data_IF_072453063636
#
_entry.id   IF_072453063636
#
_cell.length_a   1.000
_cell.length_b   1.000
_cell.length_c   1.000
_cell.angle_alpha   90.00
_cell.angle_beta   90.00
_cell.angle_gamma   90.00
#
_symmetry.space_group_name_H-M   'P 1'
#
loop_
_entity.id
_entity.type
_entity.pdbx_description
1 polymer ?
#
# COMPACT_ATOMS: atom_id res chain seq x y z
N UNK A 1 -5.58 -13.80 -9.32
CA UNK A 1 -4.52 -12.97 -8.73
C UNK A 1 -3.36 -13.05 -9.07
N UNK A 2 -2.63 -11.90 -9.07
CA UNK A 2 -1.51 -11.87 -10.02
C UNK A 2 -0.26 -12.20 -8.83
N UNK A 3 0.90 -12.80 -9.56
CA UNK A 3 1.89 -13.49 -8.91
C UNK A 3 3.25 -13.17 -9.05
N UNK A 4 4.14 -12.48 -8.72
CA UNK A 4 5.50 -12.51 -9.40
C UNK A 4 6.59 -13.39 -8.77
N UNK A 5 6.61 -14.33 -9.51
CA UNK A 5 7.36 -15.94 -8.78
C UNK A 5 8.76 -15.93 -9.65
N UNK A 6 8.80 -15.04 -10.67
CA UNK A 6 10.15 -15.32 -11.12
C UNK A 6 11.34 -13.89 -11.29
N UNK A 7 12.04 -14.09 -10.95
CA UNK A 7 13.07 -12.24 -11.24
C UNK A 7 13.49 -12.02 -12.49
N UNK A 8 12.44 -10.73 -12.90
CA UNK A 8 12.31 -10.32 -14.59
C UNK A 8 13.73 -9.21 -14.23
N UNK A 9 13.96 -8.38 -13.30
CA UNK A 9 15.18 -7.73 -13.45
C UNK A 9 15.34 -8.02 -12.04
N UNK A 10 16.90 -7.32 -12.25
CA UNK A 10 17.79 -7.52 -11.00
C UNK A 10 17.07 -6.33 -9.62
N UNK A 11 16.89 -7.86 -8.50
CA UNK A 11 16.81 -7.55 -6.79
C UNK A 11 15.01 -6.51 -7.22
N UNK A 12 15.22 -5.72 -6.69
CA UNK A 12 13.53 -5.11 -6.12
C UNK A 12 12.62 -4.50 -7.87
N UNK A 13 13.69 -4.66 -9.47
CA UNK A 13 13.22 -3.51 -9.76
C UNK A 13 12.19 -4.94 -10.55
N UNK A 14 12.19 -6.31 -9.90
CA UNK A 14 11.45 -7.16 -11.27
C UNK A 14 9.85 -6.29 -10.44
N UNK A 15 9.50 -6.05 -9.33
CA UNK A 15 8.26 -5.62 -8.72
C UNK A 15 7.75 -4.78 -9.66
N UNK A 16 8.76 -3.40 -10.40
CA UNK A 16 7.67 -2.47 -11.24
C UNK A 16 8.19 -3.13 -12.87
N UNK A 17 8.49 -4.03 -13.00
CA UNK A 17 8.28 -4.36 -14.15
C UNK A 17 7.03 -5.60 -14.50
N UNK A 18 6.98 -6.44 -13.28
CA UNK A 18 5.68 -7.19 -13.74
C UNK A 18 4.64 -6.37 -13.22
N UNK A 19 4.72 -5.44 -12.20
CA UNK A 19 3.01 -4.46 -12.82
C UNK A 19 3.34 -3.68 -13.46
N UNK A 20 4.40 -3.05 -14.33
CA UNK A 20 3.97 -2.45 -15.70
C UNK A 20 3.21 -3.64 -16.52
N UNK A 21 3.65 -4.74 -16.80
CA UNK A 21 3.42 -6.15 -17.47
C UNK A 21 1.70 -6.32 -17.48
N UNK A 22 1.14 -6.66 -16.13
CA UNK A 22 -0.29 -6.51 -15.58
C UNK A 22 -0.89 -5.64 -15.95
N UNK A 23 -0.58 -4.21 -15.93
CA UNK A 23 -1.09 -3.62 -16.41
C UNK A 23 -1.85 -3.14 -17.97
N UNK A 24 -0.55 -3.40 -18.34
CA UNK A 24 -0.53 -3.26 -20.31
C UNK A 24 -2.11 -4.50 -20.68
N UNK A 25 -1.43 -5.75 -19.83
CA UNK A 25 -2.18 -6.93 -20.39
C UNK A 25 -3.74 -6.40 -19.92
N UNK A 26 -4.06 -5.78 -18.93
CA UNK A 26 -5.89 -5.26 -18.19
C UNK A 26 -5.91 -4.26 -19.37
N UNK A 27 -4.94 -3.46 -19.95
CA UNK A 27 -5.58 -2.24 -20.33
C UNK A 27 -6.08 -2.98 -22.35
N UNK A 28 -5.17 -3.82 -22.48
CA UNK A 28 -5.67 -4.61 -23.50
C UNK A 28 -7.22 -5.19 -23.64
N UNK A 29 -7.80 -5.17 -22.53
CA UNK A 29 -9.03 -6.10 -22.26
C UNK A 29 -10.07 -4.64 -22.54
N UNK A 30 -10.90 -5.45 -23.48
CA UNK A 30 -12.43 -4.39 -22.90
C UNK A 30 -12.88 -3.63 -21.82
N UNK A 31 -12.89 -2.69 -21.47
CA UNK A 31 -13.27 -1.59 -20.61
C UNK A 31 -13.97 -2.49 -19.43
N UNK A 32 -15.05 -3.58 -19.73
CA UNK A 32 -16.06 -4.36 -18.56
C UNK A 32 -15.26 -5.60 -18.30
N UNK A 33 -14.03 -5.82 -18.92
CA UNK A 33 -13.51 -7.24 -18.55
C UNK A 33 -12.19 -6.92 -17.78
N UNK A 34 -11.52 -5.58 -17.86
CA UNK A 34 -10.41 -5.49 -16.63
C UNK A 34 -10.62 -4.71 -15.59
N UNK A 35 -9.28 -4.88 -15.26
CA UNK A 35 -9.14 -4.57 -13.82
C UNK A 35 -9.13 -3.09 -13.80
N UNK A 36 -10.30 -3.08 -12.67
CA UNK A 36 -10.46 -1.11 -12.12
C UNK A 36 -8.68 -0.68 -11.43
N UNK A 37 -8.79 -1.49 -10.96
CA UNK A 37 -7.47 -1.36 -9.64
C UNK A 37 -7.03 -2.49 -9.51
N UNK A 38 -5.37 -2.51 -9.41
CA UNK A 38 -4.75 -3.30 -8.99
C UNK A 38 -3.89 -2.46 -7.51
N UNK A 39 -4.31 -4.04 -6.68
CA UNK A 39 -3.80 -3.83 -5.37
C UNK A 39 -2.55 -4.47 -5.17
N UNK A 40 -1.26 -4.09 -5.00
CA UNK A 40 -0.23 -4.73 -4.74
C UNK A 40 0.15 -4.76 -3.50
N UNK A 41 0.81 -5.83 -3.04
CA UNK A 41 1.21 -6.33 -1.73
C UNK A 41 2.93 -7.08 -1.99
N UNK A 42 3.89 -6.63 -0.98
CA UNK A 42 5.14 -7.21 -0.94
C UNK A 42 4.41 -8.52 -0.14
N UNK A 43 5.27 -9.65 -0.16
CA UNK A 43 5.04 -11.39 0.37
C UNK A 43 5.63 -11.34 2.22
N UNK A 44 6.14 -9.93 2.60
CA UNK A 44 6.30 -10.19 4.03
C UNK A 44 5.13 -9.09 4.83
N UNK A 45 3.98 -9.90 4.72
CA UNK A 45 2.24 -9.26 5.57
C UNK A 45 1.71 -10.40 6.12
N UNK A 46 1.24 -10.34 7.01
CA UNK A 46 -0.10 -11.49 7.48
C UNK A 46 -1.44 -10.33 7.34
N UNK A 47 -2.25 -10.79 6.60
CA UNK A 47 -3.34 -10.55 6.78
C UNK A 47 -3.72 -10.84 8.22
N UNK A 48 -4.56 -9.97 9.01
CA UNK A 48 -5.17 -10.03 10.43
C UNK A 48 -7.10 -10.22 10.26
N UNK A 49 -7.27 -8.98 9.42
CA UNK A 49 -8.85 -8.86 9.40
C UNK A 49 -9.42 -8.93 7.71
N UNK A 50 -10.18 -10.44 7.61
CA UNK A 50 -10.60 -10.86 6.12
C UNK A 50 -12.18 -10.23 5.56
N UNK A 51 -12.29 -9.40 6.99
CA UNK A 51 -13.59 -8.91 6.93
C UNK A 51 -13.82 -7.28 6.48
N UNK A 52 -12.27 -6.83 6.52
CA UNK A 52 -12.05 -5.55 5.43
C UNK A 52 -12.08 -5.40 4.01
N UNK A 53 -13.32 -5.00 3.15
CA UNK A 53 -13.12 -5.23 1.71
C UNK A 53 -11.82 -4.05 1.33
N UNK A 54 -11.28 -4.46 0.35
CA UNK A 54 -10.01 -3.62 -0.20
C UNK A 54 -10.62 -2.36 -0.60
N UNK A 55 -11.63 -2.08 -1.59
CA UNK A 55 -12.94 -1.26 -2.29
C UNK A 55 -13.13 0.17 -0.97
N UNK A 56 -13.16 -0.34 0.46
CA UNK A 56 -13.64 1.49 0.86
C UNK A 56 -12.47 2.65 1.35
N UNK A 57 -11.08 1.94 0.89
CA UNK A 57 -9.57 2.62 0.94
C UNK A 57 -10.12 3.06 -0.54
N UNK A 58 -10.83 2.73 -1.56
CA UNK A 58 -10.45 3.62 -2.88
C UNK A 58 -10.67 5.36 -2.63
N UNK A 59 -10.69 5.68 -3.78
CA UNK A 59 -11.25 6.88 -3.56
C UNK A 59 -12.70 7.53 -4.00
N UNK A 60 -13.21 7.94 -3.58
CA UNK A 60 -14.98 7.94 -3.46
C UNK A 60 -15.41 8.62 -4.83
N UNK A 61 -16.19 8.50 -6.34
CA UNK A 61 -15.81 9.23 -7.35
C UNK A 61 -17.46 9.88 -6.90
N UNK A 62 -17.91 10.57 -8.30
CA UNK A 62 -16.93 11.53 -9.09
C UNK A 62 -16.27 12.17 -8.78
N UNK A 63 -16.24 12.64 -7.30
CA UNK A 63 -15.15 14.11 -6.99
C UNK A 63 -13.49 13.28 -6.97
N UNK A 64 -13.32 12.34 -6.57
CA UNK A 64 -11.76 12.19 -6.68
C UNK A 64 -11.37 10.74 -7.69
N UNK A 65 -12.00 10.95 -8.64
CA UNK A 65 -11.98 10.07 -9.87
C UNK A 65 -10.81 10.69 -10.48
N UNK A 66 -9.96 11.68 -10.60
CA UNK A 66 -8.63 12.10 -11.42
C UNK A 66 -7.44 11.46 -10.04
N UNK A 67 -7.55 10.73 -9.29
CA UNK A 67 -6.96 9.94 -8.25
C UNK A 67 -6.57 8.65 -8.96
N UNK A 68 -5.68 8.54 -9.49
CA UNK A 68 -4.88 7.06 -10.34
C UNK A 68 -3.87 6.24 -9.27
N UNK A 69 -3.72 6.87 -7.98
CA UNK A 69 -2.17 6.24 -7.23
C UNK A 69 -2.90 6.34 -5.60
N UNK A 70 -3.09 5.13 -4.70
CA UNK A 70 -3.07 5.55 -3.63
C UNK A 70 -1.74 4.70 -2.56
N UNK A 71 -1.33 5.80 -1.72
CA UNK A 71 0.33 5.14 -1.06
C UNK A 71 0.36 5.43 -0.03
N UNK A 72 1.05 4.90 0.94
CA UNK A 72 1.79 5.27 2.33
C UNK A 72 2.65 5.88 2.16
N UNK A 73 3.19 6.48 3.54
CA UNK A 73 4.72 7.43 4.17
C UNK A 73 4.46 6.71 5.84
N UNK A 74 6.03 6.13 5.69
CA UNK A 74 6.22 6.23 6.90
C UNK A 74 6.92 7.52 7.36
N UNK A 75 8.36 7.00 8.30
CA UNK A 75 9.13 8.70 8.76
C UNK A 75 10.79 8.54 8.01
N UNK A 76 10.35 7.60 6.78
CA UNK A 76 11.27 7.75 5.65
C UNK A 76 10.77 8.25 4.18
N UNK A 77 9.74 8.36 4.03
CA UNK A 77 8.78 8.90 3.04
C UNK A 77 8.39 7.62 2.32
N UNK A 78 7.86 7.74 1.16
CA UNK A 78 6.93 6.44 0.29
C UNK A 78 7.31 5.13 0.87
N UNK A 79 6.64 4.10 1.99
CA UNK A 79 6.47 2.61 1.57
C UNK A 79 5.47 2.35 0.72
N UNK A 80 6.33 1.28 -0.17
CA UNK A 80 5.38 1.14 -1.95
C UNK A 80 5.35 -0.44 -1.32
N UNK A 81 5.43 -1.23 -0.02
CA UNK A 81 5.34 -2.16 0.28
C UNK A 81 3.61 -2.80 0.15
N UNK A 82 2.65 -1.84 0.41
CA UNK A 82 1.18 -2.20 -0.03
C UNK A 82 0.82 -0.98 -0.80
N UNK A 83 -0.01 -0.84 -2.22
CA UNK A 83 -0.57 0.34 -2.31
C UNK A 83 -1.51 -0.46 -3.33
N UNK A 84 -2.33 0.81 -3.94
CA UNK A 84 -3.27 0.86 -5.07
C UNK A 84 -3.01 1.81 -6.19
N UNK A 85 -3.05 1.28 -7.53
CA UNK A 85 -2.97 1.57 -8.33
C UNK A 85 -4.54 1.44 -9.42
N UNK A 86 -4.85 2.35 -10.12
CA UNK A 86 -6.21 2.42 -11.31
C UNK A 86 -5.23 1.71 -12.26
N UNK A 87 -6.15 1.21 -13.01
CA UNK A 87 -5.88 0.69 -14.40
C UNK A 87 -6.49 1.65 -15.45
N UNK A 88 -4.76 2.21 -16.08
CA UNK A 88 -5.13 3.24 -16.93
C UNK A 88 -4.18 3.68 -17.42
N UNK A 89 -3.90 4.67 -18.62
CA UNK A 89 -2.79 4.69 -19.54
C UNK A 89 -1.65 5.78 -18.48
N UNK A 90 -1.96 6.60 -17.34
CA UNK A 90 -1.23 7.08 -16.47
C UNK A 90 -0.46 6.00 -15.43
N UNK A 91 -0.75 5.01 -15.74
CA UNK A 91 -0.26 4.16 -14.67
C UNK A 91 0.73 3.61 -15.46
N UNK A 92 0.18 2.88 -16.93
CA UNK A 92 1.41 2.76 -17.75
C UNK A 92 2.39 3.31 -17.99
N UNK A 93 1.81 4.59 -18.10
CA UNK A 93 3.73 5.77 -17.90
C UNK A 93 4.13 5.87 -16.48
N UNK A 94 3.35 5.76 -15.40
CA UNK A 94 4.35 5.72 -14.46
C UNK A 94 5.55 4.55 -14.62
N UNK A 95 4.70 3.14 -14.49
CA UNK A 95 5.38 2.01 -14.19
C UNK A 95 6.66 1.85 -15.02
N UNK A 96 6.17 2.13 -16.53
CA UNK A 96 7.23 2.42 -17.69
C UNK A 96 8.40 3.27 -17.06
N UNK A 97 8.22 4.13 -16.70
CA UNK A 97 9.11 5.45 -16.12
C UNK A 97 10.20 4.61 -15.17
N UNK A 98 9.17 4.36 -13.66
CA UNK A 98 10.00 3.49 -13.10
C UNK A 98 10.66 2.76 -13.53
N UNK A 99 10.32 1.82 -14.27
CA UNK A 99 11.29 0.36 -14.92
C UNK A 99 12.38 1.33 -15.12
N UNK A 100 12.08 2.30 -16.02
CA UNK A 100 13.01 2.97 -17.56
C UNK A 100 14.24 4.16 -16.11
N UNK A 101 13.79 4.08 -14.96
CA UNK A 101 14.37 5.34 -14.37
C UNK A 101 16.20 5.36 -14.15
N UNK A 102 16.85 3.64 -13.71
CA UNK A 102 18.37 3.63 -14.13
C UNK A 102 18.86 3.85 -15.27
N UNK A 103 18.13 3.97 -16.48
CA UNK A 103 18.70 4.27 -17.46
C UNK A 103 19.02 5.53 -17.66
N UNK A 104 17.34 6.69 -17.92
CA UNK A 104 17.79 7.82 -17.70
C UNK A 104 17.54 9.06 -16.73
N UNK A 105 18.13 8.31 -15.43
CA UNK A 105 18.83 9.01 -14.18
C UNK A 105 20.03 8.53 -13.67
N UNK A 106 20.65 7.29 -14.28
CA UNK A 106 21.51 6.86 -13.27
C UNK A 106 22.55 7.80 -11.86
N UNK A 107 22.21 9.32 -12.21
CA UNK A 107 23.19 10.61 -11.30
C UNK A 107 22.27 10.36 -10.09
N UNK A 108 20.79 9.82 -10.26
CA UNK A 108 19.97 10.00 -9.13
C UNK A 108 20.12 8.97 -8.27
N UNK A 109 20.58 9.35 -6.64
CA UNK A 109 21.07 8.28 -5.89
C UNK A 109 19.47 7.95 -5.01
N UNK A 110 19.31 6.70 -5.48
CA UNK A 110 18.40 6.39 -4.28
C UNK A 110 17.74 5.82 -2.99
N UNK A 111 17.82 6.56 -1.96
CA UNK A 111 17.73 5.77 -0.92
C UNK A 111 17.31 4.30 -0.62
N UNK A 112 16.20 4.52 -1.44
CA UNK A 112 15.23 2.54 -1.80
C UNK A 112 15.02 2.51 -3.02
N UNK A 113 16.06 1.86 -3.30
CA UNK A 113 15.64 0.92 -5.47
C UNK A 113 14.39 1.78 -6.08
N UNK A 114 13.33 0.74 -6.24
CA UNK A 114 12.06 1.29 -6.85
C UNK A 114 11.65 1.92 -6.29
N UNK A 115 11.31 1.95 -4.94
CA UNK A 115 10.10 2.73 -3.91
C UNK A 115 10.89 3.78 -4.27
N UNK A 116 12.22 4.68 -3.53
CA UNK A 116 12.89 5.99 -4.22
C UNK A 116 12.83 6.40 -5.72
N UNK A 117 12.40 5.47 -6.63
CA UNK A 117 12.66 5.76 -8.00
C UNK A 117 10.75 6.34 -8.21
N UNK A 118 9.96 5.64 -7.47
CA UNK A 118 8.40 5.88 -7.41
C UNK A 118 7.89 6.79 -6.74
N UNK A 119 8.72 7.29 -5.77
CA UNK A 119 8.46 8.35 -4.95
C UNK A 119 8.34 9.64 -5.39
N UNK A 120 9.91 10.21 -5.91
CA UNK A 120 10.36 10.98 -7.08
C UNK A 120 9.14 11.41 -8.02
N UNK A 121 8.97 10.28 -8.83
CA UNK A 121 7.87 10.17 -9.70
C UNK A 121 6.73 10.99 -9.51
N UNK A 122 6.01 10.36 -8.33
CA UNK A 122 4.78 10.68 -7.97
C UNK A 122 4.76 12.15 -7.61
N UNK A 123 6.23 12.86 -7.50
CA UNK A 123 6.32 14.25 -7.22
C UNK A 123 6.49 14.89 -7.88
N UNK A 124 6.33 14.38 -9.69
CA UNK A 124 6.49 14.94 -10.75
C UNK A 124 4.78 15.51 -11.06
N UNK A 125 4.71 16.55 -11.91
CA UNK A 125 3.24 17.36 -12.26
C UNK A 125 2.80 16.48 -13.03
N UNK A 126 3.08 15.45 -13.87
CA UNK A 126 2.58 14.08 -14.21
C UNK A 126 1.43 13.91 -13.51
N UNK A 127 2.11 13.46 -12.00
CA UNK A 127 1.40 11.99 -10.94
C UNK A 127 1.11 13.05 -9.49
N UNK A 128 1.39 13.76 -9.01
CA UNK A 128 1.76 14.49 -7.76
C UNK A 128 0.18 14.77 -8.01
N UNK A 129 -1.17 15.25 -8.44
CA UNK A 129 -2.18 15.65 -8.19
C UNK A 129 -3.09 14.22 -8.81
N UNK A 130 -2.93 13.07 -9.14
CA UNK A 130 -3.17 12.06 -8.99
C UNK A 130 -2.93 10.71 -8.24
N UNK A 131 -1.97 11.44 -6.82
CA UNK A 131 -1.83 10.36 -5.86
C UNK A 131 -2.28 11.04 -4.86
N UNK A 132 -2.94 10.03 -4.12
CA UNK A 132 -3.40 10.68 -2.74
C UNK A 132 -2.85 9.63 -1.85
N UNK A 133 -1.67 9.98 -0.78
CA UNK A 133 -1.07 9.85 0.59
C UNK A 133 -2.59 9.38 1.55
N UNK A 134 -2.37 7.97 1.66
CA UNK A 134 -3.65 7.82 2.80
C UNK A 134 -2.81 7.15 4.15
N UNK A 135 -3.49 7.69 5.29
CA UNK A 135 -2.92 6.96 6.62
C UNK A 135 -1.96 5.41 6.50
N UNK A 136 -0.69 5.62 6.74
CA UNK A 136 -0.14 4.23 6.57
C UNK A 136 -1.19 2.37 6.84
N UNK A 137 -1.34 2.90 8.43
CA UNK A 137 -1.90 2.23 9.26
C UNK A 137 -3.09 1.47 8.64
N UNK A 138 -3.91 2.11 7.63
CA UNK A 138 -5.14 1.76 6.69
C UNK A 138 -4.47 -0.02 6.25
N UNK A 139 -3.66 0.24 5.14
CA UNK A 139 -3.58 -0.81 4.46
C UNK A 139 -1.62 -1.59 4.70
N UNK A 140 -1.13 -0.88 5.33
CA UNK A 140 0.71 -1.11 4.78
C UNK A 140 0.57 -0.83 6.91
N UNK A 141 0.37 -1.47 7.98
CA UNK A 141 0.51 -1.06 9.34
C UNK A 141 2.18 -2.02 9.65
N UNK A 142 2.51 -1.53 10.78
CA UNK A 142 3.62 -1.89 10.97
C UNK A 142 3.19 -2.51 12.56
N UNK A 143 3.97 -3.48 12.39
CA UNK A 143 3.80 -4.56 13.40
C UNK A 143 4.02 -3.94 15.10
N UNK A 144 3.19 -4.06 16.08
CA UNK A 144 3.44 -3.07 17.36
C UNK A 144 4.74 -4.00 18.11
N UNK A 145 5.51 -3.37 18.48
CA UNK A 145 6.97 -3.68 18.83
C UNK A 145 5.96 -5.03 20.30
N UNK A 146 7.00 -5.86 19.89
CA UNK A 146 6.71 -6.98 21.09
C UNK A 146 7.40 -6.46 22.44
N UNK A 147 6.63 -5.55 23.31
CA UNK A 147 6.71 -5.82 24.48
C UNK A 147 5.62 -6.52 25.01
N UNK A 148 5.72 -7.91 25.28
CA UNK A 148 4.86 -8.87 26.07
C UNK A 148 3.17 -8.71 25.61
N UNK A 149 2.49 -10.11 25.09
CA UNK A 149 1.33 -10.15 24.29
C UNK A 149 0.57 -10.12 25.38
N UNK A 150 1.27 -10.21 26.47
CA UNK A 150 0.44 -10.37 27.98
C UNK A 150 0.43 -8.83 29.05
N UNK A 151 1.34 -8.11 28.40
CA UNK A 151 1.26 -6.89 28.89
C UNK A 151 0.95 -5.84 27.53
N UNK A 152 -0.32 -5.45 27.58
CA UNK A 152 -0.59 -4.11 26.62
C UNK A 152 -0.04 -3.48 27.51
N UNK A 153 1.19 -2.80 27.82
CA UNK A 153 1.30 -1.48 28.72
C UNK A 153 0.97 -0.74 28.27
N UNK A 154 0.11 0.11 29.10
CA UNK A 154 -0.58 1.38 28.81
C UNK A 154 -0.15 2.44 27.97
N UNK A 155 1.01 1.91 26.74
CA UNK A 155 1.63 2.75 26.14
C UNK A 155 0.39 2.86 24.51
N UNK A 156 -0.31 3.98 24.50
CA UNK A 156 -0.81 3.85 23.08
C UNK A 156 -0.37 3.33 21.71
N UNK A 157 -0.77 2.82 21.11
CA UNK A 157 0.28 2.18 19.70
C UNK A 157 0.44 3.49 18.79
N UNK A 158 1.44 3.39 18.45
CA UNK A 158 2.74 4.39 17.36
C UNK A 158 1.53 4.43 16.28
N UNK A 159 1.63 5.75 15.87
CA UNK A 159 0.48 6.55 14.62
C UNK A 159 0.68 5.10 13.06
N UNK A 160 1.64 4.81 12.99
CA UNK A 160 1.95 3.95 11.99
C UNK A 160 1.34 1.95 12.63
N UNK A 161 0.86 2.11 13.70
CA UNK A 161 1.39 0.23 13.97
C UNK A 161 0.03 -0.21 13.87
N UNK A 162 -0.15 -1.69 13.36
CA UNK A 162 -1.56 -2.14 13.69
C UNK A 162 -2.49 -2.27 14.87
N UNK A 163 -3.47 -2.41 14.90
CA UNK A 163 -5.00 -2.25 15.76
C UNK A 163 -5.33 -3.50 15.68
N UNK A 164 -6.11 -3.90 16.40
CA UNK A 164 -7.61 -4.69 16.52
C UNK A 164 -8.13 -4.34 15.23
N UNK A 165 -8.53 -5.04 14.77
CA UNK A 165 -9.55 -4.50 13.33
C UNK A 165 -9.05 -4.36 12.37
N UNK A 166 -7.89 -4.11 12.02
CA UNK A 166 -7.07 -3.53 11.71
C UNK A 166 -6.61 -4.65 10.54
N UNK A 167 -6.84 -4.37 8.89
CA UNK A 167 -6.69 -5.31 7.50
C UNK A 167 -5.12 -6.27 7.63
N UNK A 168 -4.25 -5.77 8.07
CA UNK A 168 -3.02 -6.13 7.87
C UNK A 168 -2.02 -5.78 8.33
N UNK A 169 -0.56 -6.48 8.59
CA UNK A 169 0.56 -5.96 9.24
C UNK A 169 1.62 -6.26 7.93
N UNK A 170 2.58 -5.00 7.81
CA UNK A 170 3.95 -5.59 7.37
C UNK A 170 4.79 -5.05 7.82
N UNK A 171 5.74 -6.27 7.20
CA UNK A 171 6.96 -6.43 8.36
C UNK A 171 8.19 -6.01 7.60
N UNK A 172 8.00 -4.72 7.25
CA UNK A 172 9.06 -4.20 6.26
C UNK A 172 10.47 -3.99 7.23
N UNK A 173 11.50 -4.61 6.51
CA UNK A 173 12.71 -4.92 6.50
C UNK A 173 13.57 -5.82 7.75
N UNK A 174 14.17 -6.16 7.49
CA UNK A 174 14.98 -7.52 8.12
C UNK A 174 16.05 -7.83 8.45
N UNK A 175 16.50 -6.34 9.04
CA UNK A 175 18.15 -6.03 9.63
C UNK A 175 18.44 -6.83 10.76
N UNK A 176 17.46 -7.05 11.63
CA UNK A 176 18.12 -8.20 12.92
C UNK A 176 17.31 -9.93 12.65
N UNK A 177 16.88 -10.28 11.00
CA UNK A 177 16.96 -11.39 10.77
C UNK A 177 16.02 -11.85 11.59
N UNK A 178 15.47 -11.47 12.12
CA UNK A 178 13.94 -12.10 13.28
C UNK A 178 12.40 -11.89 12.72
N UNK A 179 12.86 -11.18 10.98
CA UNK A 179 11.35 -11.04 10.55
C UNK A 179 10.60 -12.50 10.44
N UNK A 180 11.02 -13.69 9.98
CA UNK A 180 10.22 -14.91 9.81
C UNK A 180 9.59 -15.66 10.90
N UNK A 181 10.39 -15.00 11.92
CA UNK A 181 9.63 -15.57 13.62
C UNK A 181 8.82 -14.31 14.07
N UNK A 182 8.49 -13.48 13.73
CA UNK A 182 7.45 -12.58 14.05
C UNK A 182 6.70 -12.33 13.08
N UNK A 183 6.43 -12.95 11.50
CA UNK A 183 5.80 -13.41 10.78
C UNK A 183 4.98 -14.33 11.55
N UNK A 184 5.72 -15.62 11.83
CA UNK A 184 5.10 -16.75 12.34
C UNK A 184 4.17 -16.84 13.19
N UNK A 185 4.68 -15.70 14.18
CA UNK A 185 3.93 -15.20 15.87
C UNK A 185 2.56 -15.23 15.36
N UNK A 186 2.87 -14.11 14.33
CA UNK A 186 1.24 -13.16 13.73
C UNK A 186 0.58 -14.14 12.77
N UNK A 187 0.77 -14.67 12.25
CA UNK A 187 0.14 -16.02 11.61
C UNK A 187 0.04 -16.73 12.26
N UNK A 188 -0.14 -17.28 13.50
CA UNK A 188 -0.25 -18.04 14.29
C UNK A 188 -1.50 -17.45 15.28
N UNK A 189 -1.69 -16.57 15.36
CA UNK A 189 -2.90 -15.44 15.50
C UNK A 189 -3.65 -15.48 14.64
N UNK A 190 -3.27 -14.58 13.37
CA UNK A 190 -4.29 -14.62 12.20
C UNK A 190 -5.63 -16.71 11.74
N UNK A 191 -4.33 -17.14 12.05
CA UNK A 191 -4.94 -18.55 12.17
C UNK A 191 -6.21 -18.71 12.86
N UNK A 192 -5.82 -18.20 14.09
CA UNK A 192 -6.91 -18.41 14.98
C UNK A 192 -8.18 -17.89 14.73
N UNK A 193 -8.77 -17.31 13.81
CA UNK A 193 -9.83 -16.28 13.42
C UNK A 193 -10.24 -15.63 14.78
N UNK A 194 -9.39 -14.83 15.78
CA UNK A 194 -9.65 -14.50 16.78
C UNK A 194 -11.31 -13.10 16.66
N UNK A 195 -11.85 -13.16 16.83
CA UNK A 195 -13.15 -12.00 16.75
C UNK A 195 -12.33 -10.89 18.12
N UNK A 196 -11.69 -10.84 17.97
CA UNK A 196 -10.94 -9.10 18.55
C UNK A 196 -9.90 -8.63 17.27
N UNK A 197 -9.36 -9.45 16.60
CA UNK A 197 -8.87 -8.93 15.18
C UNK A 197 -9.18 -9.01 14.38
N UNK A 198 -10.33 -10.02 14.04
CA UNK A 198 -11.69 -10.21 13.07
C UNK A 198 -12.39 -9.16 12.59
N UNK A 199 -12.71 -8.12 13.21
CA UNK A 199 -13.99 -7.39 13.64
C UNK A 199 -14.59 -6.93 12.08
N UNK A 200 -16.00 -7.15 12.35
CA UNK A 200 -16.58 -6.45 10.97
C UNK A 200 -16.73 -4.90 10.72
N UNK A 201 -16.43 -4.89 9.26
CA UNK A 201 -16.39 -3.15 8.62
C UNK A 201 -16.97 -2.09 9.82
N UNK A 202 -18.27 -2.47 10.10
CA UNK A 202 -19.01 -1.75 10.63
C UNK A 202 -18.74 -1.57 12.14
N UNK A 203 -18.15 -2.20 12.53
CA UNK A 203 -17.98 -2.28 13.85
C UNK A 203 -16.34 -1.42 13.92
N UNK A 204 -15.62 -1.43 12.81
CA UNK A 204 -14.58 -1.02 12.80
C UNK A 204 -14.67 0.62 12.74
N UNK A 205 -13.33 1.84 12.93
CA UNK A 205 -13.04 2.82 12.55
C UNK A 205 -12.65 3.24 11.24
N UNK A 206 -12.90 2.20 10.49
CA UNK A 206 -12.22 2.53 8.91
C UNK A 206 -13.55 3.45 8.45
N UNK A 207 -14.94 2.96 8.45
CA UNK A 207 -15.55 3.91 7.74
C UNK A 207 -15.56 5.55 7.82
N UNK A 208 -15.42 5.89 9.08
CA UNK A 208 -15.71 7.00 9.96
C UNK A 208 -14.27 7.96 9.72
N UNK A 209 -13.11 7.34 9.71
CA UNK A 209 -11.85 7.47 8.87
C UNK A 209 -11.58 7.79 8.12
N UNK A 210 -12.34 6.96 6.80
CA UNK A 210 -11.85 7.46 5.31
C UNK A 210 -12.69 7.89 4.90
N UNK A 211 -14.17 8.69 5.80
CA UNK A 211 -15.39 9.74 5.46
C UNK A 211 -14.41 10.92 5.78
N UNK A 212 -13.68 11.20 6.78
CA UNK A 212 -13.37 12.39 7.28
C UNK A 212 -12.16 12.17 6.51
N UNK A 213 -11.13 11.83 6.00
CA UNK A 213 -10.21 12.00 5.59
C UNK A 213 -10.06 12.73 4.02
N UNK A 214 -11.62 11.87 3.31
CA UNK A 214 -11.74 12.52 1.92
C UNK A 214 -12.52 13.93 1.93
N UNK A 215 -13.16 13.83 3.25
CA UNK A 215 -14.23 15.41 3.20
C UNK A 215 -13.07 16.05 3.61
N UNK A 216 -11.92 15.94 4.53
CA UNK A 216 -10.96 16.87 4.52
C UNK A 216 -9.96 17.22 2.96
N UNK A 217 -9.92 16.69 2.15
CA UNK A 217 -9.30 17.16 0.95
C UNK A 217 -10.19 17.57 0.29
N UNK A 218 -11.38 17.52 0.21
CA UNK A 218 -12.25 17.99 -0.90
C UNK A 218 -12.40 19.36 -0.37
N UNK A 219 -12.46 19.89 1.23
CA UNK A 219 -12.11 21.13 1.61
C UNK A 219 -10.88 21.78 1.03
N UNK A 220 -9.94 21.08 0.99
CA UNK A 220 -8.80 21.97 0.79
C UNK A 220 -8.36 22.30 -0.52
N UNK A 221 -9.10 21.33 -1.60
CA UNK A 221 -9.19 21.67 -2.84
C UNK A 221 -9.97 22.69 -3.04
N UNK A 222 -11.13 22.98 -2.29
CA UNK A 222 -12.29 23.87 -2.41
C UNK A 222 -11.94 25.65 -1.95
N UNK A 223 -10.80 25.23 -1.39
CA UNK A 223 -9.75 26.40 -1.24
C UNK A 223 -8.69 26.76 -2.00
N UNK A 224 -8.21 26.39 -3.02
CA UNK A 224 -7.67 26.73 -3.72
C UNK A 224 -7.69 27.29 -5.07
#
# INVERSE_FOLDING_TARGET
MYVLRENILRGLWSKPAYISAVIEQELAKPPSKRLKWLFWTDADLVLMNPNIPLDIFLPPEPEFKHIDVLVTKDENGLNNGVFAVRVNANAARLFSAVVSWKIYRPEVRLKYNDQSALENLLSHDLWVNKTAWIPQRWINAYPVKMLNATTLTNKKPQKHNFRAGDLLIHFAGNKDLKRDERMAYWMNIAEKHLPQYEVPLDQTSFKEEIGRFWDSKKNKGAKA
#
